data_IF_103988968672
#
_entry.id   IF_103988968672
#
_cell.length_a   1.000
_cell.length_b   1.000
_cell.length_c   1.000
_cell.angle_alpha   90.00
_cell.angle_beta   90.00
_cell.angle_gamma   90.00
#
_symmetry.space_group_name_H-M   'P 1'
#
loop_
_entity.id
_entity.type
_entity.pdbx_description
1 polymer ?
#
# COMPACT_ATOMS: atom_id res chain seq x y z
N UNK A 1 20.66 -10.56 2.21
CA UNK A 1 20.94 -11.17 4.00
C UNK A 1 21.86 -11.65 4.59
N UNK A 2 23.31 -11.50 3.78
CA UNK A 2 24.47 -12.06 4.12
C UNK A 2 25.27 -10.74 4.74
N UNK A 3 25.19 -9.71 4.62
CA UNK A 3 26.06 -9.09 5.07
C UNK A 3 25.99 -7.63 6.57
N UNK A 4 24.76 -8.07 7.20
CA UNK A 4 24.49 -7.63 9.02
C UNK A 4 24.53 -8.39 9.68
N UNK A 5 24.88 -7.76 11.04
CA UNK A 5 25.03 -8.21 12.37
C UNK A 5 23.21 -8.50 12.56
N UNK A 6 22.73 -7.70 11.87
CA UNK A 6 21.05 -7.78 12.71
C UNK A 6 20.21 -9.12 11.96
N UNK A 7 21.10 -9.37 11.31
CA UNK A 7 20.35 -10.95 10.47
C UNK A 7 21.02 -12.30 11.40
N UNK A 8 22.67 -11.70 11.87
CA UNK A 8 23.56 -12.89 12.98
C UNK A 8 22.78 -12.66 14.58
N UNK A 9 21.81 -12.21 14.81
CA UNK A 9 21.39 -12.17 15.92
C UNK A 9 21.89 -10.95 16.84
N UNK A 10 21.98 -9.54 16.77
CA UNK A 10 22.39 -8.26 17.27
C UNK A 10 21.04 -8.38 17.66
N UNK A 11 20.53 -7.64 18.28
CA UNK A 11 19.05 -7.11 18.66
C UNK A 11 18.67 -6.13 18.12
N UNK A 12 17.65 -5.71 17.62
CA UNK A 12 17.17 -4.74 16.81
C UNK A 12 17.69 -2.77 17.10
N UNK A 13 17.33 -3.18 18.56
CA UNK A 13 17.35 -2.10 19.92
C UNK A 13 19.03 -1.66 19.78
N UNK A 14 20.13 -2.83 19.67
CA UNK A 14 21.08 -2.40 19.40
C UNK A 14 21.28 -1.63 18.34
N UNK A 15 21.51 -2.22 17.51
CA UNK A 15 21.48 -1.65 15.78
C UNK A 15 21.24 0.26 15.84
N UNK A 16 19.88 -0.07 16.48
CA UNK A 16 18.93 1.19 16.50
C UNK A 16 20.44 2.25 17.41
N UNK A 17 20.72 1.95 18.32
CA UNK A 17 21.77 2.70 18.89
C UNK A 17 22.61 3.29 18.52
N UNK A 18 23.44 2.60 17.67
CA UNK A 18 24.50 2.45 16.91
C UNK A 18 24.15 3.28 15.59
N UNK A 19 22.98 2.92 14.93
CA UNK A 19 22.89 4.43 13.55
C UNK A 19 22.55 5.44 14.15
N UNK A 20 21.86 5.35 15.30
CA UNK A 20 21.85 6.88 15.99
C UNK A 20 23.31 7.33 16.39
N UNK A 21 24.72 7.48 16.53
CA UNK A 21 25.58 7.84 16.41
C UNK A 21 26.19 8.13 14.54
N UNK A 22 25.59 7.69 13.56
CA UNK A 22 26.19 8.09 12.79
C UNK A 22 25.16 8.08 11.17
N UNK A 23 23.72 8.27 11.78
CA UNK A 23 23.06 8.54 10.10
C UNK A 23 21.80 9.14 11.11
N UNK A 24 20.73 10.21 9.66
CA UNK A 24 20.14 11.02 10.15
C UNK A 24 18.58 10.33 9.87
N UNK A 25 18.69 9.11 9.65
CA UNK A 25 17.27 8.48 9.46
C UNK A 25 18.13 7.00 9.20
N UNK A 26 16.58 5.73 8.98
CA UNK A 26 16.92 4.66 8.63
C UNK A 26 15.34 4.18 7.81
N UNK A 27 16.10 4.22 6.81
CA UNK A 27 14.82 3.42 5.52
C UNK A 27 14.98 1.87 4.94
N UNK A 28 13.93 1.05 6.13
CA UNK A 28 14.38 -0.34 6.12
C UNK A 28 12.88 -0.86 5.28
N UNK A 29 13.55 -1.94 5.11
CA UNK A 29 12.46 -2.94 4.64
C UNK A 29 13.50 -4.49 4.81
N UNK A 30 11.99 -4.89 5.67
CA UNK A 30 12.20 -6.26 6.54
C UNK A 30 11.33 -6.95 6.48
N UNK A 31 11.12 -7.98 7.03
CA UNK A 31 9.94 -8.83 7.47
C UNK A 31 8.84 -8.28 8.53
N UNK A 32 8.91 -8.60 9.29
CA UNK A 32 8.42 -8.59 10.43
C UNK A 32 8.12 -7.24 10.82
N UNK A 33 6.23 -6.49 10.93
CA UNK A 33 6.37 -5.20 11.52
C UNK A 33 6.64 -4.80 12.72
N UNK A 34 7.20 -5.80 14.05
CA UNK A 34 7.38 -5.34 15.20
C UNK A 34 8.92 -5.00 15.31
N UNK A 35 10.01 -5.10 14.31
CA UNK A 35 10.72 -5.19 14.05
C UNK A 35 11.25 -3.45 13.78
N UNK A 36 10.36 -3.13 12.57
CA UNK A 36 10.27 -1.32 11.56
C UNK A 36 9.82 -0.73 13.35
N UNK A 37 9.03 -1.00 14.12
CA UNK A 37 8.42 -0.42 15.38
C UNK A 37 9.17 -0.74 16.41
N UNK A 38 10.25 -1.61 16.76
CA UNK A 38 11.37 -1.87 17.65
C UNK A 38 12.60 -0.66 17.42
N UNK A 39 12.99 -1.20 15.71
CA UNK A 39 13.77 0.55 15.71
C UNK A 39 13.26 1.34 15.90
N UNK A 40 12.11 1.99 15.24
CA UNK A 40 11.57 3.14 15.49
C UNK A 40 11.89 3.64 17.05
N UNK A 41 11.10 2.55 17.89
CA UNK A 41 11.87 2.78 19.24
C UNK A 41 12.55 3.59 20.11
N UNK A 42 13.41 2.98 19.58
CA UNK A 42 14.81 2.83 20.03
C UNK A 42 15.76 4.04 19.29
N UNK A 43 15.38 4.40 18.30
CA UNK A 43 15.98 5.61 17.21
C UNK A 43 15.68 7.10 17.24
N UNK A 44 16.73 7.45 17.95
CA UNK A 44 16.59 9.20 18.18
C UNK A 44 15.92 10.06 16.25
N UNK A 45 16.05 9.22 15.66
CA UNK A 45 15.73 9.54 14.30
C UNK A 45 14.61 9.13 13.58
N UNK A 46 14.51 9.27 12.23
CA UNK A 46 13.26 9.38 11.54
C UNK A 46 13.42 7.39 11.41
N UNK A 47 12.23 6.61 11.43
CA UNK A 47 12.01 5.19 10.57
C UNK A 47 11.46 5.94 9.57
N UNK A 48 11.49 5.11 8.49
CA UNK A 48 10.90 4.60 7.47
C UNK A 48 10.75 3.47 7.46
N UNK A 49 9.27 3.28 6.80
CA UNK A 49 9.29 1.80 6.85
C UNK A 49 9.17 1.62 5.26
N UNK A 50 10.01 0.96 4.62
CA UNK A 50 10.32 0.99 3.27
C UNK A 50 9.24 -0.48 2.71
N UNK A 51 8.99 -1.26 3.49
CA UNK A 51 8.17 -2.43 3.01
C UNK A 51 7.90 -3.37 4.69
N UNK A 52 7.32 -3.69 5.41
CA UNK A 52 6.88 -5.12 6.02
C UNK A 52 6.17 -6.07 5.32
N UNK A 53 6.05 -7.26 5.84
CA UNK A 53 5.05 -8.49 5.78
C UNK A 53 3.49 -7.68 6.00
N UNK A 54 3.52 -6.37 6.65
CA UNK A 54 2.10 -6.46 7.06
C UNK A 54 1.78 -5.21 6.44
N UNK A 55 2.68 -4.12 5.94
CA UNK A 55 2.47 -2.87 5.44
C UNK A 55 3.44 -2.47 4.66
N UNK A 56 3.16 -1.54 3.05
CA UNK A 56 3.87 -0.64 2.30
C UNK A 56 3.59 0.33 2.81
N UNK A 57 3.68 1.17 3.54
CA UNK A 57 3.05 2.85 3.70
C UNK A 57 4.00 3.85 2.27
N UNK A 58 4.97 3.41 2.19
CA UNK A 58 5.40 4.06 0.85
C UNK A 58 4.80 4.17 -0.13
N UNK A 59 4.60 2.96 -0.77
CA UNK A 59 3.47 2.86 -2.00
C UNK A 59 2.43 3.20 -1.46
N UNK A 60 1.67 3.45 -0.87
CA UNK A 60 0.34 3.95 -0.82
C UNK A 60 0.50 5.75 -1.14
N UNK A 61 1.23 6.63 -0.24
CA UNK A 61 1.97 7.64 -0.60
C UNK A 61 1.94 7.97 -2.00
N UNK A 62 2.54 7.31 -3.02
CA UNK A 62 2.82 7.43 -4.37
C UNK A 62 1.06 6.65 -4.70
N UNK A 63 0.51 6.32 -4.42
CA UNK A 63 -0.74 6.01 -5.28
C UNK A 63 -2.13 7.19 -4.36
N UNK A 64 -1.92 7.33 -3.51
CA UNK A 64 -2.75 8.47 -3.26
C UNK A 64 -2.36 9.97 -3.60
N UNK A 65 -0.82 10.11 -4.05
CA UNK A 65 -0.64 11.48 -4.92
C UNK A 65 -0.87 11.11 -6.73
N UNK A 66 -1.09 9.93 -6.92
CA UNK A 66 -1.51 9.49 -8.09
C UNK A 66 -3.04 10.20 -8.36
N UNK A 67 -3.98 9.42 -7.43
CA UNK A 67 -5.23 9.87 -7.56
C UNK A 67 -5.30 11.33 -7.12
N UNK A 68 -4.83 11.41 -6.14
CA UNK A 68 -4.99 13.68 -6.15
C UNK A 68 -4.53 14.26 -7.20
N UNK A 69 -3.42 13.85 -8.00
CA UNK A 69 -2.87 14.39 -9.63
C UNK A 69 -4.51 14.45 -10.50
N UNK A 70 -4.83 13.24 -11.17
CA UNK A 70 -5.79 13.13 -11.26
C UNK A 70 -7.15 13.28 -11.09
N UNK A 71 -7.49 13.59 -9.78
CA UNK A 71 -8.71 13.80 -9.30
C UNK A 71 -8.81 15.32 -8.46
N UNK A 72 -8.03 16.27 -8.89
CA UNK A 72 -7.99 17.58 -8.31
C UNK A 72 -7.77 17.36 -6.95
N UNK A 73 -6.77 16.95 -6.45
CA UNK A 73 -5.87 17.43 -5.93
C UNK A 73 -5.95 16.62 -4.00
N UNK A 74 -4.97 17.13 -3.43
CA UNK A 74 -5.23 16.06 -1.90
C UNK A 74 -6.56 15.90 -1.29
N UNK A 75 -7.05 17.79 -1.06
CA UNK A 75 -8.30 17.54 -0.38
C UNK A 75 -9.85 16.72 -1.04
N UNK A 76 -9.22 16.42 -2.48
CA UNK A 76 -10.55 15.76 -2.95
C UNK A 76 -10.76 13.47 -2.82
N UNK A 77 -9.09 13.66 -2.20
CA UNK A 77 -8.97 11.87 -1.07
C UNK A 77 -10.14 11.65 -0.72
N UNK A 78 -10.83 12.28 0.11
CA UNK A 78 -11.66 12.27 1.12
C UNK A 78 -13.40 11.77 0.27
N UNK A 79 -13.58 11.96 -0.79
CA UNK A 79 -14.25 12.22 -1.90
C UNK A 79 -14.27 10.49 -2.60
N UNK A 80 -13.42 9.92 -2.68
CA UNK A 80 -12.75 8.67 -3.36
C UNK A 80 -13.24 7.62 -2.97
N UNK A 81 -13.93 6.63 -3.51
CA UNK A 81 -14.14 5.26 -3.39
C UNK A 81 -13.31 4.35 -3.92
N UNK A 82 -11.84 3.56 -3.35
CA UNK A 82 -11.15 2.95 -3.69
C UNK A 82 -11.25 1.19 -3.55
N UNK A 83 -11.47 0.50 -4.26
CA UNK A 83 -11.56 -0.79 -4.37
C UNK A 83 -10.24 -1.31 -4.66
N UNK A 84 -9.39 -2.62 -3.67
CA UNK A 84 -8.75 -3.18 -4.06
C UNK A 84 -8.83 -4.64 -4.05
N UNK A 85 -8.34 -5.76 -5.32
CA UNK A 85 -9.00 -7.19 -5.68
C UNK A 85 -7.60 -7.84 -5.71
N UNK A 86 -8.11 -9.17 -5.07
CA UNK A 86 -6.96 -10.50 -4.91
C UNK A 86 -6.75 -10.86 -3.88
N UNK A 87 -5.40 -10.91 -3.42
CA UNK A 87 -4.89 -11.24 -2.14
C UNK A 87 -5.02 -10.09 -1.08
N UNK A 88 -6.08 -10.29 -0.19
CA UNK A 88 -6.83 -8.85 0.51
C UNK A 88 -5.83 -9.98 2.03
N UNK A 89 -5.14 -10.25 1.92
CA UNK A 89 -4.31 -11.01 3.77
C UNK A 89 -3.35 -10.05 3.39
N UNK A 90 -2.73 -9.43 2.44
CA UNK A 90 -0.87 -9.17 1.72
C UNK A 90 -1.00 -7.54 2.68
N UNK A 91 0.09 -7.42 2.54
CA UNK A 91 0.85 -5.88 2.79
C UNK A 91 -0.14 -4.56 2.16
N UNK A 92 -0.40 -4.97 0.89
CA UNK A 92 -1.10 -3.67 0.22
C UNK A 92 -2.45 -3.46 0.82
N UNK A 93 -3.41 -4.51 0.84
CA UNK A 93 -4.77 -4.30 1.37
C UNK A 93 -4.87 -3.82 2.73
N UNK A 94 -3.91 -4.49 3.50
CA UNK A 94 -3.66 -3.63 4.97
C UNK A 94 -3.00 -2.67 5.00
N UNK A 95 -2.69 -2.15 3.80
CA UNK A 95 -2.01 -0.51 3.77
C UNK A 95 -2.95 0.36 3.56
N UNK A 96 -3.86 -0.16 2.23
CA UNK A 96 -5.19 0.28 1.93
C UNK A 96 -5.97 0.88 2.92
N UNK A 97 -6.34 -0.27 3.80
CA UNK A 97 -7.46 0.06 4.90
C UNK A 97 -6.99 1.04 5.71
N UNK A 98 -5.94 1.29 6.25
CA UNK A 98 -5.42 2.24 6.99
C UNK A 98 -5.06 3.50 6.56
N UNK A 99 -4.35 3.96 5.43
CA UNK A 99 -3.93 4.41 4.33
C UNK A 99 -5.01 5.35 4.04
N UNK A 100 -5.97 4.43 3.38
CA UNK A 100 -7.61 4.93 3.22
C UNK A 100 -8.14 5.63 3.94
N UNK A 101 -8.41 5.12 5.58
CA UNK A 101 -9.47 5.42 6.32
C UNK A 101 -8.60 6.66 6.90
N UNK A 102 -7.47 6.93 6.83
CA UNK A 102 -6.58 7.95 7.53
C UNK A 102 -7.36 9.27 6.67
N UNK A 103 -7.35 9.50 5.19
CA UNK A 103 -7.76 10.23 4.07
C UNK A 103 -8.91 10.34 4.10
N UNK A 104 -9.61 9.05 4.58
CA UNK A 104 -11.21 10.00 4.81
C UNK A 104 -11.99 9.12 3.72
N UNK A 105 -11.16 8.00 2.87
CA UNK A 105 -12.30 7.69 2.17
C UNK A 105 -12.93 6.37 2.15
N UNK A 106 -13.32 6.21 0.98
CA UNK A 106 -14.63 4.86 0.90
C UNK A 106 -13.08 3.54 0.68
N UNK A 107 -13.03 2.55 1.33
CA UNK A 107 -11.98 1.51 1.08
C UNK A 107 -12.90 0.21 1.33
N UNK A 108 -12.41 -0.28 -0.18
CA UNK A 108 -13.46 -1.58 -0.36
C UNK A 108 -12.01 -2.25 -0.69
N UNK A 109 -12.26 -3.59 0.36
CA UNK A 109 -10.92 -4.51 -0.22
C UNK A 109 -12.06 -6.06 -0.33
N UNK A 110 -11.43 -6.39 -1.20
CA UNK A 110 -12.04 -8.45 -2.21
C UNK A 110 -11.07 -8.93 -2.40
N UNK A 111 -11.57 -10.22 -1.50
CA UNK A 111 -10.61 -10.92 -1.81
C UNK A 111 -11.22 -12.50 -1.36
N UNK A 112 -10.84 -13.61 -1.92
CA UNK A 112 -11.44 -15.06 -1.39
C UNK A 112 -11.75 -15.42 -0.05
N UNK A 113 -12.35 -16.43 0.64
CA UNK A 113 -12.59 -16.72 1.91
C UNK A 113 -11.01 -17.35 2.28
N UNK A 114 -10.63 -16.90 3.22
CA UNK A 114 -9.44 -17.50 4.24
C UNK A 114 -7.92 -16.01 3.35
N UNK A 115 -7.83 -15.65 2.49
CA UNK A 115 -7.31 -14.40 1.91
C UNK A 115 -7.96 -13.27 2.31
N UNK A 116 -9.06 -12.83 3.32
CA UNK A 116 -8.94 -11.67 3.78
C UNK A 116 -8.07 -10.94 4.88
N UNK A 117 -8.47 -9.59 4.78
CA UNK A 117 -7.76 -8.74 6.12
C UNK A 117 -7.80 -9.12 7.68
N UNK A 118 -6.54 -9.24 8.09
CA UNK A 118 -7.21 -9.77 9.48
C UNK A 118 -7.96 -8.71 10.66
N UNK A 119 -8.20 -9.41 11.45
CA UNK A 119 -9.93 -8.17 11.58
C UNK A 119 -9.27 -7.63 13.02
N UNK A 120 -8.27 -7.02 13.41
CA UNK A 120 -7.35 -6.51 14.22
C UNK A 120 -7.19 -5.31 13.44
N UNK A 121 -6.78 -5.45 11.96
CA UNK A 121 -6.43 -4.38 10.85
C UNK A 121 -7.70 -3.44 10.41
N UNK A 122 -8.71 -4.93 10.18
CA UNK A 122 -10.02 -4.10 9.86
C UNK A 122 -10.88 -3.29 10.99
N UNK A 123 -10.56 -3.75 12.28
CA UNK A 123 -11.30 -3.11 13.29
C UNK A 123 -10.45 -1.38 13.71
N UNK A 124 -9.34 -1.56 13.04
CA UNK A 124 -8.45 -0.57 13.38
C UNK A 124 -8.54 0.66 12.14
N UNK A 125 -9.08 0.36 10.97
CA UNK A 125 -9.01 1.02 9.44
C UNK A 125 -11.15 1.54 10.05
N UNK A 126 -11.66 0.83 10.37
CA UNK A 126 -13.23 1.23 10.89
C UNK A 126 -13.43 2.26 11.89
N UNK A 127 -12.23 2.20 13.20
CA UNK A 127 -12.30 3.03 13.85
C UNK A 127 -12.04 4.63 13.70
N UNK A 128 -10.84 4.42 13.28
CA UNK A 128 -10.30 5.50 12.17
C UNK A 128 -11.06 6.28 10.99
N UNK A 129 -11.72 5.34 10.24
CA UNK A 129 -12.94 5.42 9.47
C UNK A 129 -13.82 6.63 10.04
N UNK A 130 -14.30 6.04 11.20
CA UNK A 130 -15.20 6.79 12.00
C UNK A 130 -15.19 8.16 12.37
N UNK A 131 -13.39 8.54 12.68
CA UNK A 131 -13.18 9.21 12.94
C UNK A 131 -13.26 10.36 12.12
N UNK A 132 -12.45 9.81 10.27
CA UNK A 132 -12.01 11.10 9.13
C UNK A 132 -13.06 11.41 8.66
N UNK A 133 -14.15 10.22 8.52
CA UNK A 133 -16.04 10.70 7.58
C UNK A 133 -15.40 9.76 6.33
N UNK A 134 -14.32 8.64 7.00
CA UNK A 134 -14.41 7.53 5.74
C UNK A 134 -15.62 6.55 5.47
N UNK A 135 -15.40 5.21 5.04
CA UNK A 135 -15.80 4.15 5.64
C UNK A 135 -15.03 2.79 4.86
N UNK A 136 -15.44 1.27 5.40
CA UNK A 136 -14.67 0.53 5.43
C UNK A 136 -15.73 -0.55 4.97
N UNK A 137 -15.42 -1.14 3.86
CA UNK A 137 -15.95 -2.58 3.44
C UNK A 137 -14.76 -3.86 3.00
N UNK A 138 -14.66 -4.98 3.71
CA UNK A 138 -14.21 -6.43 3.70
C UNK A 138 -15.47 -7.36 2.79
N UNK A 139 -15.06 -7.35 1.72
CA UNK A 139 -16.22 -8.32 1.20
C UNK A 139 -15.26 -9.42 0.35
N UNK A 140 -16.17 -11.07 0.05
CA UNK A 140 -15.90 -12.20 -0.84
C UNK A 140 -16.19 -11.21 -2.30
N UNK A 141 -17.12 -10.48 -2.50
CA UNK A 141 -17.72 -10.33 -3.90
C UNK A 141 -16.94 -9.01 -4.48
N UNK A 142 -16.25 -9.27 -5.59
CA UNK A 142 -15.11 -8.47 -6.15
C UNK A 142 -15.97 -7.49 -7.27
N UNK A 143 -17.12 -7.86 -7.59
CA UNK A 143 -18.37 -6.93 -8.26
C UNK A 143 -18.76 -5.66 -6.90
N UNK A 144 -19.12 -6.53 -6.04
CA UNK A 144 -19.43 -5.02 -4.82
C UNK A 144 -19.00 -4.37 -4.36
N UNK A 145 -16.84 -4.68 -4.34
CA UNK A 145 -16.32 -3.94 -4.05
C UNK A 145 -15.82 -2.57 -5.39
N UNK A 146 -15.86 -3.13 -6.23
CA UNK A 146 -15.85 -2.18 -7.28
C UNK A 146 -16.56 -1.37 -7.96
N UNK A 147 -18.26 -1.78 -7.80
CA UNK A 147 -19.19 -0.88 -8.05
C UNK A 147 -19.05 0.42 -7.64
N UNK A 148 -19.27 1.49 -9.02
CA UNK A 148 -19.07 2.67 -8.67
C UNK A 148 -17.57 3.46 -7.84
N UNK A 149 -16.51 2.62 -8.21
CA UNK A 149 -15.38 3.14 -7.66
C UNK A 149 -14.73 3.99 -8.32
N UNK A 150 -13.80 4.96 -7.81
CA UNK A 150 -13.10 5.87 -8.74
C UNK A 150 -12.00 5.82 -8.74
N UNK A 151 -11.48 4.26 -7.92
CA UNK A 151 -10.24 3.57 -8.28
C UNK A 151 -9.93 2.15 -7.88
N UNK A 152 -9.35 1.42 -8.84
CA UNK A 152 -9.45 0.25 -9.04
C UNK A 152 -7.73 -0.41 -8.77
N UNK A 153 -7.69 -1.18 -7.69
CA UNK A 153 -6.30 -1.95 -7.66
C UNK A 153 -5.92 -3.03 -7.25
N UNK A 154 -4.89 -3.87 -7.78
CA UNK A 154 -4.57 -5.27 -7.84
C UNK A 154 -3.32 -5.14 -7.38
N UNK A 155 -2.59 -6.59 -6.74
CA UNK A 155 -1.32 -6.63 -6.86
C UNK A 155 -1.45 -8.08 -7.54
N UNK A 156 -0.12 -8.87 -7.56
CA UNK A 156 0.19 -9.76 -7.62
C UNK A 156 -0.43 -11.00 -6.67
N UNK A 157 -0.85 -12.25 -7.13
CA UNK A 157 -1.27 -12.92 -6.30
C UNK A 157 -0.58 -14.38 -5.43
N UNK A 158 0.69 -14.00 -6.10
CA UNK A 158 1.76 -14.75 -5.59
C UNK A 158 2.97 -14.37 -5.24
N UNK A 159 3.75 -14.27 -4.16
CA UNK A 159 4.56 -13.35 -3.71
C UNK A 159 5.79 -13.42 -4.63
N UNK A 160 7.18 -12.94 -5.13
CA UNK A 160 8.29 -13.09 -5.67
C UNK A 160 9.02 -14.08 -4.69
N UNK A 161 9.61 -15.09 -5.33
CA UNK A 161 10.00 -16.43 -4.95
C UNK A 161 8.77 -17.68 -4.26
N UNK A 162 7.83 -17.71 -4.61
CA UNK A 162 7.31 -18.58 -5.02
C UNK A 162 5.78 -19.12 -6.11
N UNK A 163 6.90 -18.59 -7.05
CA UNK A 163 6.19 -19.23 -8.53
C UNK A 163 6.17 -20.20 -8.78
N UNK A 164 7.03 -20.87 -8.31
CA UNK A 164 6.78 -22.99 -8.36
C UNK A 164 5.25 -23.00 -7.82
N UNK A 165 4.78 -22.82 -6.94
CA UNK A 165 3.76 -23.21 -6.26
C UNK A 165 2.48 -22.39 -7.40
N UNK A 166 2.79 -21.44 -8.45
CA UNK A 166 1.66 -20.55 -9.00
C UNK A 166 0.25 -21.03 -9.21
N UNK A 167 1.01 -22.27 -9.78
CA UNK A 167 -0.26 -22.74 -10.39
C UNK A 167 -1.96 -23.20 -9.22
N UNK A 168 -1.41 -23.93 -8.16
CA UNK A 168 -1.93 -24.25 -6.54
C UNK A 168 -2.45 -23.15 -6.59
N UNK A 169 -1.75 -22.19 -6.22
CA UNK A 169 -1.49 -20.80 -5.10
C UNK A 169 -3.04 -19.45 -5.90
N UNK A 170 -2.67 -19.69 -7.39
CA UNK A 170 -3.47 -18.74 -8.01
C UNK A 170 -4.87 -18.80 -7.97
N UNK A 171 -4.97 -20.17 -7.51
CA UNK A 171 -6.54 -20.52 -8.13
C UNK A 171 -8.04 -20.24 -7.56
N UNK A 172 -7.56 -19.74 -6.08
CA UNK A 172 -8.52 -18.85 -5.35
C UNK A 172 -8.88 -17.98 -6.06
N UNK A 173 -7.64 -17.23 -6.68
CA UNK A 173 -7.94 -15.19 -7.07
C UNK A 173 -8.77 -14.97 -8.53
N UNK A 174 -9.02 -16.23 -9.19
CA UNK A 174 -9.71 -15.91 -10.65
C UNK A 174 -10.37 -14.84 -10.90
N UNK A 175 -11.54 -14.50 -9.60
CA UNK A 175 -12.73 -14.52 -9.57
C UNK A 175 -12.13 -12.48 -9.28
N UNK A 176 -11.40 -12.45 -8.82
CA UNK A 176 -10.61 -11.57 -8.63
C UNK A 176 -9.89 -11.11 -9.89
N UNK A 177 -9.92 -11.51 -10.71
CA UNK A 177 -9.09 -10.64 -11.73
C UNK A 177 -9.24 -9.62 -12.49
N UNK A 178 -8.48 -8.19 -12.31
CA UNK A 178 -9.15 -7.10 -12.96
C UNK A 178 -9.22 -6.95 -14.31
N UNK A 179 -9.88 -7.16 -15.29
CA UNK A 179 -10.17 -7.06 -16.70
C UNK A 179 -11.23 -6.37 -16.72
N UNK A 180 -11.87 -6.27 -18.20
CA UNK A 180 -12.68 -4.88 -18.56
C UNK A 180 -14.07 -5.22 -18.26
N UNK A 181 -14.55 -6.45 -17.66
CA UNK A 181 -15.87 -6.19 -17.38
C UNK A 181 -16.09 -5.93 -16.07
N UNK A 182 -15.01 -6.35 -15.28
CA UNK A 182 -14.94 -5.87 -13.68
C UNK A 182 -14.74 -3.97 -13.62
N UNK A 183 -14.13 -3.73 -14.65
CA UNK A 183 -14.01 -2.23 -14.72
C UNK A 183 -14.58 -1.24 -15.11
N UNK A 184 -15.47 -1.90 -15.94
CA UNK A 184 -17.02 -1.62 -16.68
C UNK A 184 -17.86 -1.52 -15.53
N UNK A 185 -18.06 -1.48 -14.07
CA UNK A 185 -18.50 -1.72 -13.00
C UNK A 185 -18.04 -0.65 -12.02
N UNK A 186 -16.73 -0.25 -12.00
CA UNK A 186 -16.53 1.27 -11.83
C UNK A 186 -17.19 2.27 -12.47
N UNK A 187 -16.74 3.47 -11.76
CA UNK A 187 -17.15 4.92 -12.36
C UNK A 187 -16.19 4.88 -13.98
N UNK A 188 -17.05 5.03 -15.35
CA UNK A 188 -16.63 5.68 -16.09
C UNK A 188 -15.33 6.10 -16.43
N UNK A 189 -14.73 7.08 -15.58
CA UNK A 189 -13.62 7.58 -15.58
C UNK A 189 -12.69 6.87 -14.23
N UNK A 190 -12.96 5.83 -13.85
CA UNK A 190 -12.49 5.06 -12.69
C UNK A 190 -10.92 4.99 -13.36
N UNK A 191 -9.76 5.23 -12.09
CA UNK A 191 -8.65 5.18 -12.53
C UNK A 191 -7.78 3.40 -12.27
N UNK A 192 -7.11 2.82 -12.55
CA UNK A 192 -6.44 1.86 -12.53
C UNK A 192 -4.90 2.03 -12.11
N UNK A 193 -4.61 0.77 -10.72
CA UNK A 193 -3.52 1.16 -10.23
C UNK A 193 -2.42 -0.01 -9.82
N UNK A 194 -1.66 0.20 -9.87
CA UNK A 194 -0.89 -1.56 -9.66
C UNK A 194 0.69 -1.12 -8.88
N UNK A 195 1.04 -1.79 -7.70
CA UNK A 195 2.33 -1.02 -7.80
C UNK A 195 3.49 -1.78 -8.23
N UNK A 196 3.01 -2.46 -8.86
CA UNK A 196 4.58 -3.15 -9.95
C UNK A 196 5.24 -4.17 -9.43
N UNK A 197 5.81 -5.04 -10.23
CA UNK A 197 5.46 -5.76 -11.08
C UNK A 197 3.85 -6.43 -11.30
N UNK A 198 3.61 -5.89 -12.33
CA UNK A 198 2.29 -7.17 -12.78
C UNK A 198 2.26 -8.15 -13.88
N UNK A 199 1.22 -9.18 -13.75
CA UNK A 199 1.91 -10.23 -14.71
C UNK A 199 0.30 -10.04 -15.33
N UNK A 200 0.47 -9.73 -17.00
CA UNK A 200 -1.04 -9.66 -17.83
C UNK A 200 -1.05 -10.62 -18.11
N UNK A 201 -2.40 -11.09 -17.98
CA UNK A 201 -3.58 -12.32 -18.05
C UNK A 201 -3.55 -12.98 -16.56
N UNK A 202 -2.81 -12.65 -15.61
CA UNK A 202 -3.22 -13.19 -14.21
C UNK A 202 -3.57 -12.02 -13.13
N UNK A 203 -3.28 -11.73 -12.70
CA UNK A 203 -3.91 -10.59 -11.53
C UNK A 203 -4.94 -9.46 -12.52
N UNK A 204 -4.03 -8.91 -13.74
CA UNK A 204 -4.71 -7.72 -14.48
C UNK A 204 -5.05 -8.64 -15.97
N UNK A 205 -5.26 -7.86 -16.73
CA UNK A 205 -5.63 -8.35 -18.33
C UNK A 205 -4.96 -7.20 -19.24
N UNK A 206 -4.27 -7.30 -20.21
CA UNK A 206 -3.54 -6.55 -20.42
C UNK A 206 -3.84 -5.20 -21.07
N UNK A 207 -5.53 -5.62 -21.86
CA UNK A 207 -6.48 -4.47 -21.55
C UNK A 207 -6.56 -3.48 -21.00
N UNK A 208 -6.60 -3.52 -19.73
CA UNK A 208 -6.68 -2.83 -18.47
C UNK A 208 -5.29 -2.34 -18.43
N UNK A 209 -4.59 -2.93 -17.97
CA UNK A 209 -3.13 -2.57 -17.66
C UNK A 209 -2.50 -1.45 -18.58
N UNK A 210 -2.48 -1.93 -20.09
CA UNK A 210 -2.38 -0.91 -21.36
C UNK A 210 -3.27 -0.01 -21.64
N UNK A 211 -4.75 -0.29 -20.92
CA UNK A 211 -5.60 0.60 -21.41
C UNK A 211 -5.98 2.41 -20.91
N UNK A 212 -6.72 3.10 -21.09
CA UNK A 212 -6.77 4.62 -21.35
C UNK A 212 -7.37 4.91 -19.56
N UNK A 213 -7.72 3.80 -18.75
CA UNK A 213 -7.94 4.24 -17.44
C UNK A 213 -6.40 3.91 -16.71
N UNK A 214 -5.69 3.28 -17.00
CA UNK A 214 -4.41 2.80 -16.55
C UNK A 214 -3.32 3.97 -16.35
N UNK A 215 -3.23 4.10 -14.77
CA UNK A 215 -2.03 5.39 -14.46
C UNK A 215 -1.06 4.69 -13.65
N UNK A 216 -0.52 3.04 -13.89
CA UNK A 216 0.21 2.46 -13.39
C UNK A 216 1.90 3.01 -13.78
N UNK A 217 1.86 3.89 -14.42
CA UNK A 217 3.41 4.35 -15.04
C UNK A 217 3.61 5.76 -13.91
N UNK A 218 2.15 6.79 -13.85
CA UNK A 218 2.67 7.78 -13.67
C UNK A 218 2.45 7.43 -11.68
N UNK A 219 1.93 6.25 -11.00
CA UNK A 219 2.04 5.88 -9.97
C UNK A 219 3.62 5.37 -9.66
N UNK A 220 4.29 4.96 -10.48
CA UNK A 220 5.35 4.45 -10.50
C UNK A 220 6.62 5.64 -10.53
N UNK A 221 6.22 6.74 -11.12
CA UNK A 221 7.20 7.68 -11.04
C UNK A 221 7.27 8.33 -9.90
N UNK A 222 5.56 8.52 -9.12
CA UNK A 222 5.27 9.38 -7.72
C UNK A 222 5.80 8.20 -6.57
N UNK A 223 6.49 7.22 -7.13
CA UNK A 223 7.54 6.41 -5.77
C UNK A 223 8.50 7.47 -5.52
N UNK A 224 8.93 8.38 -6.71
CA UNK A 224 10.02 9.06 -6.75
C UNK A 224 9.80 10.33 -5.71
N UNK A 225 8.69 10.91 -6.52
CA UNK A 225 8.23 12.46 -5.74
C UNK A 225 7.57 12.32 -4.33
N UNK A 226 6.70 11.07 -3.91
CA UNK A 226 6.49 11.06 -2.63
C UNK A 226 7.28 10.81 -1.90
N UNK A 227 8.55 9.84 -2.24
CA UNK A 227 9.63 9.96 -1.08
C UNK A 227 10.64 10.50 -1.10
N UNK A 228 10.51 11.43 -2.17
CA UNK A 228 10.96 12.54 -1.52
C UNK A 228 10.71 13.16 -1.02
N UNK A 229 10.06 13.63 -1.02
CA UNK A 229 8.83 14.56 -0.44
C UNK A 229 8.81 13.57 1.54
N UNK A 230 8.52 12.50 1.48
CA UNK A 230 8.43 12.42 2.59
C UNK A 230 9.90 12.25 3.36
N UNK A 231 10.99 12.20 2.94
CA UNK A 231 12.59 12.93 3.80
C UNK A 231 12.97 13.88 3.16
N UNK A 232 12.20 14.58 3.26
CA UNK A 232 12.22 16.02 2.97
C UNK A 232 12.10 16.58 4.06
N UNK A 233 10.82 16.17 4.59
CA UNK A 233 9.78 16.28 5.63
C UNK A 233 10.49 15.49 7.03
N UNK A 234 10.63 14.48 6.45
CA UNK A 234 11.26 13.90 8.05
C UNK A 234 12.78 14.47 8.40
N UNK A 235 13.28 14.76 7.64
CA UNK A 235 14.74 15.65 7.52
C UNK A 235 14.65 17.20 8.42
N UNK A 236 13.45 17.63 7.68
CA UNK A 236 13.06 18.84 8.22
C UNK A 236 12.77 18.60 9.97
N UNK A 237 11.67 18.28 9.89
CA UNK A 237 11.76 17.67 11.36
C UNK A 237 12.63 17.49 12.76
N UNK A 238 13.22 16.40 11.80
CA UNK A 238 14.10 15.81 12.90
C UNK A 238 15.98 16.84 13.24
N UNK A 239 15.68 18.04 12.58
CA UNK A 239 16.51 19.39 12.64
C UNK A 239 15.61 20.26 12.89
N UNK A 240 14.50 20.58 13.06
CA UNK A 240 13.94 21.68 13.38
C UNK A 240 13.91 22.62 12.65
N UNK A 241 14.12 22.74 11.37
CA UNK A 241 14.12 23.25 10.20
C UNK A 241 12.74 23.27 9.54
N UNK A 242 12.55 24.60 9.97
CA UNK A 242 10.77 24.82 9.28
C UNK A 242 10.43 24.85 7.66
N UNK A 243 11.57 25.09 7.06
CA UNK A 243 11.48 25.60 5.56
C UNK A 243 11.46 24.50 4.91
N UNK A 244 11.43 22.85 5.57
CA UNK A 244 11.40 21.91 5.00
C UNK A 244 10.15 21.51 5.17
N UNK A 245 9.12 21.92 5.59
CA UNK A 245 7.98 21.51 5.79
C UNK A 245 7.06 22.12 5.77
N UNK A 246 6.98 23.23 4.80
CA UNK A 246 6.34 24.06 4.11
C UNK A 246 5.43 23.20 2.67
#
# INVERSE_FOLDING_TARGET
>A
KSGSQLGRGEPVADTARVLNRMAYGVVWRTFGQGRVEEMAKYSTHPVVNALTDDFHPCQILADFQTIAEHRGGVDNLKNQTIAYLGDAANNMANSYLLGGAVAGMDVRVAGPYGYLPRPDIVADAKRIAAETGGSILVTTDAKEAVKDADCVFTDTWVSMGEEAEYAIRSKPFWDYQVNTELMALAKPDALFQHCLPAYRGKEVTAEVIDGPQSVVWDEAENRLHAQKALLTWLTGKARGDESLLA
#
